data_IF_146202103400
#
_entry.id   IF_146202103400
#
_cell.length_a   1.000
_cell.length_b   1.000
_cell.length_c   1.000
_cell.angle_alpha   90.00
_cell.angle_beta   90.00
_cell.angle_gamma   90.00
#
_symmetry.space_group_name_H-M   'P 1'
#
loop_
_entity.id
_entity.type
_entity.pdbx_description
1 polymer ?
#
# COMPACT_ATOMS: atom_id res chain seq x y z
N UNK A 1 2.90 -5.62 20.06
CA UNK A 1 2.54 -5.21 18.42
C UNK A 1 2.99 -6.46 17.28
N UNK A 2 4.20 -6.87 17.78
CA UNK A 2 5.07 -7.36 16.87
C UNK A 2 4.56 -8.82 16.85
N UNK A 3 4.02 -9.12 17.35
CA UNK A 3 3.23 -10.78 16.89
C UNK A 3 2.17 -11.03 15.81
N UNK A 4 1.24 -9.40 15.93
CA UNK A 4 0.04 -9.46 15.29
C UNK A 4 0.71 -9.56 13.65
N UNK A 5 1.71 -8.06 13.49
CA UNK A 5 2.02 -7.62 12.36
C UNK A 5 2.44 -8.53 11.66
N UNK A 6 3.61 -9.85 12.56
CA UNK A 6 4.23 -11.26 12.38
C UNK A 6 3.27 -11.70 11.55
N UNK A 7 2.17 -12.50 12.13
CA UNK A 7 1.53 -13.24 11.46
C UNK A 7 0.67 -12.36 10.42
N UNK A 8 0.21 -11.60 10.10
CA UNK A 8 -0.26 -10.99 9.02
C UNK A 8 0.96 -10.94 7.81
N UNK A 9 1.82 -10.58 7.77
CA UNK A 9 3.04 -10.45 6.80
C UNK A 9 3.73 -12.01 6.44
N UNK A 10 3.00 -13.04 7.68
CA UNK A 10 3.78 -14.57 6.95
C UNK A 10 2.24 -15.06 6.52
N UNK A 11 1.25 -14.36 6.83
CA UNK A 11 -0.10 -15.02 6.03
C UNK A 11 0.03 -14.42 4.08
N UNK A 12 0.38 -13.33 4.32
CA UNK A 12 0.62 -12.45 2.99
C UNK A 12 2.07 -12.95 2.13
N UNK A 13 2.94 -13.40 2.75
CA UNK A 13 4.24 -14.65 2.23
C UNK A 13 3.36 -15.64 1.67
N UNK A 14 3.13 -16.07 2.75
CA UNK A 14 2.32 -17.58 2.03
C UNK A 14 1.06 -17.99 1.23
N UNK A 15 0.80 -17.06 1.24
CA UNK A 15 -0.76 -16.39 -0.37
C UNK A 15 0.38 -16.39 -1.26
N UNK A 16 1.48 -15.16 -1.01
CA UNK A 16 1.93 -14.99 -2.64
C UNK A 16 2.83 -16.25 -2.98
N UNK A 17 3.66 -17.02 -2.11
CA UNK A 17 4.37 -18.25 -2.10
C UNK A 17 3.64 -19.55 -3.06
N UNK A 18 2.29 -19.02 -2.99
CA UNK A 18 1.25 -20.52 -3.12
C UNK A 18 0.84 -19.91 -4.86
N UNK A 19 0.93 -18.45 -5.22
CA UNK A 19 0.81 -17.84 -5.94
C UNK A 19 1.78 -17.66 -7.37
N UNK A 20 3.14 -18.26 -6.62
CA UNK A 20 4.18 -17.63 -7.75
C UNK A 20 4.47 -18.19 -9.27
N UNK A 21 3.38 -19.01 -9.66
CA UNK A 21 3.64 -19.78 -10.52
C UNK A 21 2.50 -19.44 -12.05
N UNK A 22 1.67 -18.07 -11.42
CA UNK A 22 0.82 -17.23 -12.10
C UNK A 22 1.08 -16.01 -12.05
N UNK A 23 1.85 -15.54 -11.63
CA UNK A 23 2.29 -13.95 -10.98
C UNK A 23 3.45 -13.32 -11.22
N UNK A 24 3.39 -12.31 -12.30
CA UNK A 24 4.61 -11.82 -12.73
C UNK A 24 4.47 -10.27 -11.69
N UNK A 25 4.02 -9.99 -10.48
CA UNK A 25 4.04 -8.64 -9.52
C UNK A 25 5.74 -8.53 -8.82
N UNK A 26 6.12 -7.48 -8.54
CA UNK A 26 7.51 -7.03 -7.96
C UNK A 26 7.38 -7.97 -6.09
N UNK A 27 6.10 -8.21 -6.12
CA UNK A 27 6.06 -9.37 -4.92
C UNK A 27 6.77 -10.58 -5.10
N UNK A 28 6.73 -10.94 -6.07
CA UNK A 28 7.34 -12.01 -6.73
C UNK A 28 8.73 -12.27 -6.93
N UNK A 29 9.03 -10.70 -7.25
CA UNK A 29 10.83 -10.90 -7.35
C UNK A 29 11.51 -10.75 -5.62
N UNK A 30 10.86 -10.27 -4.87
CA UNK A 30 11.60 -10.85 -3.40
C UNK A 30 11.48 -12.38 -2.98
N UNK A 31 10.62 -12.30 -3.47
CA UNK A 31 10.32 -14.27 -3.57
C UNK A 31 10.90 -15.20 -4.31
N UNK A 32 11.27 -14.43 -5.01
CA UNK A 32 12.26 -15.27 -6.65
C UNK A 32 13.63 -15.03 -6.28
N UNK A 33 14.17 -13.71 -5.69
CA UNK A 33 15.41 -13.82 -4.91
C UNK A 33 15.54 -14.58 -3.37
N UNK A 34 14.81 -14.79 -2.65
CA UNK A 34 14.80 -16.06 -1.97
C UNK A 34 15.15 -17.48 -2.54
N UNK A 35 14.43 -17.72 -3.26
CA UNK A 35 14.67 -19.06 -4.39
C UNK A 35 16.16 -19.29 -4.69
N UNK A 36 16.69 -17.85 -5.63
CA UNK A 36 18.06 -18.20 -5.69
C UNK A 36 19.06 -18.53 -4.90
N UNK A 37 19.94 -20.13 -5.54
CA UNK A 37 20.43 -20.58 -4.49
C UNK A 37 22.45 -20.05 -5.10
N UNK A 38 22.46 -18.63 -5.97
CA UNK A 38 23.27 -18.39 -6.35
C UNK A 38 23.35 -17.67 -5.41
N UNK A 39 23.28 -16.88 -5.10
CA UNK A 39 23.72 -16.10 -3.86
C UNK A 39 24.59 -16.20 -2.66
N UNK A 40 25.48 -15.54 -2.66
CA UNK A 40 26.33 -16.08 -1.29
C UNK A 40 26.35 -15.99 -0.39
N UNK A 41 24.92 -15.34 -0.16
CA UNK A 41 24.31 -15.27 1.42
C UNK A 41 22.70 -15.83 1.27
N UNK A 42 22.09 -16.35 1.94
CA UNK A 42 20.82 -16.92 1.47
C UNK A 42 19.71 -16.00 1.84
N UNK A 43 18.54 -15.53 1.06
CA UNK A 43 17.59 -15.02 2.21
C UNK A 43 16.86 -15.35 2.53
N UNK A 44 16.77 -14.81 3.99
CA UNK A 44 15.74 -15.69 4.26
C UNK A 44 14.34 -15.12 4.67
N UNK A 45 13.06 -16.12 5.15
CA UNK A 45 12.26 -15.42 5.52
C UNK A 45 12.06 -14.15 6.33
N UNK A 46 12.93 -14.19 7.40
CA UNK A 46 12.60 -13.13 8.44
C UNK A 46 13.55 -11.59 7.44
N UNK A 47 14.18 -11.80 6.82
CA UNK A 47 14.74 -10.61 5.91
C UNK A 47 13.58 -10.25 5.33
N UNK A 48 12.62 -11.12 4.38
CA UNK A 48 11.54 -10.43 3.43
C UNK A 48 10.68 -9.66 4.30
N UNK A 49 10.68 -10.54 5.43
CA UNK A 49 9.32 -9.58 6.84
C UNK A 49 9.76 -8.37 6.69
N UNK A 50 11.16 -8.26 7.21
CA UNK A 50 11.79 -7.04 7.68
C UNK A 50 11.97 -5.84 6.85
N UNK A 51 11.71 -6.38 5.43
CA UNK A 51 11.81 -5.75 4.30
C UNK A 51 10.38 -4.75 4.21
N UNK A 52 9.88 -5.88 4.49
CA UNK A 52 8.31 -5.31 4.01
C UNK A 52 7.58 -4.31 5.24
N UNK A 53 8.08 -5.03 6.37
CA UNK A 53 7.64 -4.38 7.41
C UNK A 53 8.68 -2.89 7.44
N UNK A 54 9.79 -2.33 7.27
CA UNK A 54 10.46 -1.23 7.02
C UNK A 54 9.67 -0.15 5.87
N UNK A 55 10.02 -1.02 4.73
CA UNK A 55 8.60 -0.44 3.68
C UNK A 55 7.39 0.13 4.14
N UNK A 56 6.94 -0.68 4.55
CA UNK A 56 5.30 -0.46 4.79
C UNK A 56 4.86 0.44 5.87
N UNK A 57 5.74 0.40 7.04
CA UNK A 57 5.61 0.98 8.13
C UNK A 57 6.25 2.50 8.27
N UNK A 58 7.00 2.57 7.84
CA UNK A 58 7.63 3.92 7.58
C UNK A 58 6.25 5.27 6.64
N UNK A 59 5.73 4.41 5.88
CA UNK A 59 4.83 4.97 4.88
C UNK A 59 3.46 5.56 5.09
N UNK A 60 3.18 4.24 6.70
CA UNK A 60 2.02 4.68 7.25
C UNK A 60 1.81 5.62 8.27
N UNK A 61 2.73 6.31 8.89
CA UNK A 61 2.68 7.15 9.63
C UNK A 61 2.53 8.32 8.77
N UNK A 62 3.53 8.45 8.01
CA UNK A 62 3.66 10.12 7.09
C UNK A 62 2.28 10.33 6.53
N UNK A 63 1.84 9.26 5.54
CA UNK A 63 0.97 9.35 4.76
C UNK A 63 -0.55 9.50 5.51
N UNK A 64 -0.17 9.35 6.64
CA UNK A 64 -1.78 9.29 7.72
C UNK A 64 -1.93 10.61 8.00
N UNK A 65 -0.61 11.04 8.89
CA UNK A 65 -0.48 12.54 9.25
C UNK A 65 -0.62 13.46 8.06
N UNK A 66 -0.43 13.14 6.82
CA UNK A 66 -0.48 14.33 5.61
C UNK A 66 -2.11 14.18 5.05
N UNK A 67 -2.83 12.98 5.56
CA UNK A 67 -4.40 13.44 4.96
C UNK A 67 -5.09 14.15 6.56
N UNK A 68 -4.32 13.54 7.25
CA UNK A 68 -5.38 13.85 8.86
C UNK A 68 -4.94 15.91 8.81
N UNK A 69 -3.81 16.30 8.35
CA UNK A 69 -3.36 17.76 8.09
C UNK A 69 -4.17 18.41 6.90
N UNK A 70 -4.26 17.75 5.62
CA UNK A 70 -5.33 18.03 4.63
C UNK A 70 -6.67 18.21 4.97
N UNK A 71 -7.27 17.26 5.75
CA UNK A 71 -8.80 17.39 5.86
C UNK A 71 -8.58 18.30 7.20
N UNK A 72 -8.02 18.89 7.95
CA UNK A 72 -7.78 19.49 8.97
C UNK A 72 -7.86 21.55 7.99
N UNK A 73 -6.96 21.52 7.33
CA UNK A 73 -6.61 22.58 6.29
C UNK A 73 -8.16 22.65 5.70
N UNK A 74 -8.51 22.07 5.20
CA UNK A 74 -9.81 21.53 4.39
C UNK A 74 -11.14 22.55 5.48
N UNK A 75 -11.17 21.71 6.67
CA UNK A 75 -12.55 22.12 7.77
C UNK A 75 -12.02 23.49 8.12
N UNK A 76 -11.43 24.06 7.66
CA UNK A 76 -10.80 25.69 8.50
C UNK A 76 -11.47 26.47 6.83
N UNK A 77 -11.39 25.67 6.18
CA UNK A 77 -11.52 26.80 4.99
C UNK A 77 -12.69 26.13 3.75
N UNK A 78 -13.63 26.55 4.29
CA UNK A 78 -15.37 26.21 3.73
C UNK A 78 -15.31 26.02 2.34
N UNK A 79 -14.79 27.17 1.77
CA UNK A 79 -14.42 27.09 0.29
C UNK A 79 -14.01 25.96 -0.33
N UNK A 80 -12.73 25.37 0.44
CA UNK A 80 -11.73 24.64 -0.05
C UNK A 80 -12.68 23.47 -0.44
N UNK A 81 -13.38 22.87 0.63
CA UNK A 81 -13.77 21.83 0.86
C UNK A 81 -14.96 21.57 0.51
N UNK A 82 -15.62 22.82 -0.15
CA UNK A 82 -16.87 22.29 -0.92
C UNK A 82 -16.57 22.27 -2.39
N UNK A 83 -15.48 22.69 -2.62
CA UNK A 83 -14.65 22.50 -3.73
C UNK A 83 -14.39 21.35 -4.18
N UNK A 84 -13.35 20.31 -3.34
CA UNK A 84 -12.82 19.24 -3.16
C UNK A 84 -13.84 18.60 -3.11
N UNK A 85 -15.13 18.60 -2.57
CA UNK A 85 -16.26 17.80 -2.35
C UNK A 85 -17.37 18.16 -4.04
N UNK A 86 -16.80 18.53 -4.43
CA UNK A 86 -18.03 18.87 -5.99
C UNK A 86 -17.10 18.33 -6.51
N UNK A 87 -15.60 18.46 -7.01
CA UNK A 87 -14.73 17.63 -7.79
C UNK A 87 -14.84 16.45 -7.85
N UNK A 88 -14.89 15.50 -6.23
CA UNK A 88 -15.36 14.13 -6.28
C UNK A 88 -16.55 13.83 -6.88
N UNK A 89 -17.70 14.52 -6.68
CA UNK A 89 -18.80 14.08 -6.70
C UNK A 89 -18.84 14.03 -7.98
N UNK A 90 -18.82 15.13 -8.82
CA UNK A 90 -18.70 15.16 -10.49
C UNK A 90 -17.92 14.17 -11.21
N UNK A 91 -16.63 13.69 -10.76
CA UNK A 91 -15.61 12.77 -11.44
C UNK A 91 -16.45 11.39 -10.84
N UNK A 92 -16.85 10.95 -9.84
CA UNK A 92 -17.03 9.60 -9.34
C UNK A 92 -18.67 9.21 -9.22
N UNK A 93 -19.71 10.54 -8.98
CA UNK A 93 -20.94 10.78 -8.76
C UNK A 93 -21.39 9.68 -7.46
N UNK A 94 -22.23 8.38 -8.29
CA UNK A 94 -22.70 7.63 -6.99
C UNK A 94 -21.82 6.20 -7.39
N UNK A 95 -21.03 6.04 -8.28
CA UNK A 95 -20.01 4.87 -7.93
C UNK A 95 -19.15 4.07 -6.76
N UNK A 96 -19.60 3.45 -6.34
CA UNK A 96 -18.97 2.80 -5.08
C UNK A 96 -17.79 2.14 -5.21
N UNK A 97 -17.12 1.72 -6.79
CA UNK A 97 -15.94 1.42 -7.06
C UNK A 97 -15.08 2.21 -8.19
N UNK A 98 -14.26 2.70 -7.50
CA UNK A 98 -12.93 4.02 -8.21
C UNK A 98 -11.92 3.03 -8.46
N UNK A 99 -10.81 2.86 -9.81
CA UNK A 99 -9.46 2.71 -9.61
C UNK A 99 -8.57 3.73 -10.10
N UNK A 100 -7.75 3.45 -10.18
CA UNK A 100 -6.41 4.85 -9.85
C UNK A 100 -6.57 5.34 -11.12
N UNK A 101 -6.93 5.29 -12.30
CA UNK A 101 -7.40 6.16 -13.38
C UNK A 101 -8.53 6.97 -13.41
N UNK A 102 -9.16 6.69 -12.68
CA UNK A 102 -10.74 7.71 -12.28
C UNK A 102 -10.01 8.58 -11.22
N UNK A 103 -9.16 8.21 -10.85
CA UNK A 103 -8.47 9.38 -9.54
C UNK A 103 -7.52 10.51 -9.94
N UNK A 104 -6.84 10.02 -11.24
CA UNK A 104 -6.54 10.84 -12.51
C UNK A 104 -7.83 12.12 -13.23
N UNK A 105 -8.66 11.83 -12.82
CA UNK A 105 -9.85 12.34 -13.95
C UNK A 105 -9.67 14.06 -12.63
N UNK A 106 -9.65 14.18 -11.42
CA UNK A 106 -9.88 15.08 -10.52
C UNK A 106 -9.23 16.13 -11.17
N UNK A 107 -9.79 17.34 -11.19
CA UNK A 107 -9.21 18.61 -11.75
C UNK A 107 -8.83 19.47 -10.70
#
# INVERSE_FOLDING_TARGET
MHHKVDAVVEDVINEHTKNLATNNSDDALLLRLMKDRNLQFPITNDNIKDVIVDMFGAVTDTTSITITLAMAEMMKNPSILAKAQAEVREAFGDNVTFDKIDVEELK
#
